data_IF_231425332829
#
_entry.id   IF_231425332829
#
_cell.length_a   1.000
_cell.length_b   1.000
_cell.length_c   1.000
_cell.angle_alpha   90.00
_cell.angle_beta   90.00
_cell.angle_gamma   90.00
#
_symmetry.space_group_name_H-M   'P 1'
#
loop_
_entity.id
_entity.type
_entity.pdbx_description
1 polymer ?
#
# COMPACT_ATOMS: atom_id res chain seq x y z
N UNK A 1 -2.84 -11.67 28.44
CA UNK A 1 -3.36 -11.75 26.72
C UNK A 1 -2.57 -10.73 26.35
N UNK A 2 -1.82 -10.86 25.25
CA UNK A 2 -1.61 -10.19 24.28
C UNK A 2 -2.67 -8.70 23.94
N UNK A 3 -2.02 -7.92 23.66
CA UNK A 3 -3.08 -6.72 23.68
C UNK A 3 -3.64 -6.69 22.32
N UNK A 4 -4.89 -6.64 22.33
CA UNK A 4 -5.33 -6.42 20.77
C UNK A 4 -5.20 -4.98 20.23
N UNK A 5 -4.79 -5.09 18.88
CA UNK A 5 -4.77 -3.97 18.33
C UNK A 5 -6.37 -3.18 17.83
N UNK A 6 -6.75 -2.01 17.98
CA UNK A 6 -8.12 -1.58 17.59
C UNK A 6 -7.25 -1.32 16.03
N UNK A 7 -8.52 -0.71 15.33
CA UNK A 7 -8.66 -0.52 13.63
C UNK A 7 -7.82 0.72 13.70
N UNK A 8 -7.66 1.83 14.53
CA UNK A 8 -7.22 3.37 14.16
C UNK A 8 -5.69 2.78 14.80
N UNK A 9 -5.06 2.14 15.47
CA UNK A 9 -3.68 1.71 15.60
C UNK A 9 -3.22 0.93 14.47
N UNK A 10 -3.68 -0.26 13.72
CA UNK A 10 -3.53 -0.84 12.36
C UNK A 10 -3.35 0.40 11.26
N UNK A 11 -4.61 1.67 11.31
CA UNK A 11 -4.07 2.20 10.37
C UNK A 11 -2.86 3.29 10.79
N UNK A 12 -3.13 3.83 11.67
CA UNK A 12 -1.85 4.89 12.06
C UNK A 12 -0.57 3.94 11.96
N UNK A 13 -0.48 3.01 12.38
CA UNK A 13 1.21 2.10 12.00
C UNK A 13 1.62 1.88 10.61
N UNK A 14 0.81 1.58 9.90
CA UNK A 14 0.74 1.61 8.21
C UNK A 14 1.02 2.84 8.10
N UNK A 15 0.73 3.93 8.47
CA UNK A 15 0.76 5.56 7.79
C UNK A 15 2.26 5.57 8.31
N UNK A 16 2.79 5.12 9.56
CA UNK A 16 3.76 5.30 10.11
C UNK A 16 5.31 4.60 9.12
N UNK A 17 4.82 3.59 8.82
CA UNK A 17 5.82 3.01 8.29
C UNK A 17 5.95 2.90 6.51
N UNK A 18 4.71 3.70 5.70
CA UNK A 18 4.87 4.66 4.53
C UNK A 18 5.87 5.50 5.09
N UNK A 19 5.34 6.32 6.08
CA UNK A 19 6.45 7.41 6.07
C UNK A 19 7.78 7.57 6.20
N UNK A 20 8.14 6.97 6.94
CA UNK A 20 9.47 6.42 7.26
C UNK A 20 10.47 5.95 5.85
N UNK A 21 9.44 5.18 4.99
CA UNK A 21 10.08 4.95 3.90
C UNK A 21 9.85 5.97 2.41
N UNK A 22 9.46 6.92 2.80
CA UNK A 22 9.03 8.45 2.04
C UNK A 22 10.02 8.94 2.35
N UNK A 23 10.20 9.05 3.47
CA UNK A 23 11.37 9.99 4.11
C UNK A 23 12.77 9.04 3.74
N UNK A 24 12.68 7.97 3.76
CA UNK A 24 14.06 7.77 3.29
C UNK A 24 14.35 7.74 1.62
N UNK A 25 13.00 7.75 0.98
CA UNK A 25 13.15 7.64 -0.09
C UNK A 25 13.07 8.71 -0.88
N UNK A 26 12.91 10.17 -0.40
CA UNK A 26 12.86 11.77 -0.66
C UNK A 26 11.64 11.88 -1.39
N UNK A 27 10.67 11.37 -0.89
CA UNK A 27 9.21 11.53 -1.47
C UNK A 27 8.16 12.60 -0.57
N UNK A 28 7.77 13.43 -0.99
CA UNK A 28 6.40 14.08 -0.66
C UNK A 28 5.51 13.16 -0.16
N UNK A 29 4.53 13.35 1.12
CA UNK A 29 3.60 12.36 1.20
C UNK A 29 2.50 12.92 1.51
N UNK A 30 1.35 12.94 1.14
CA UNK A 30 -0.22 13.62 1.18
C UNK A 30 -1.22 12.63 1.65
N UNK A 31 -1.98 12.94 2.38
CA UNK A 31 -3.22 12.68 2.94
C UNK A 31 -4.75 13.39 2.44
N UNK A 32 -5.29 12.71 2.63
CA UNK A 32 -6.99 13.31 2.12
C UNK A 32 -8.27 13.22 2.98
N UNK A 33 -8.21 14.45 3.51
CA UNK A 33 -9.19 14.80 4.48
C UNK A 33 -10.62 14.11 4.31
N UNK A 34 -10.64 13.49 3.15
CA UNK A 34 -12.57 13.08 2.54
C UNK A 34 -11.69 12.03 1.54
N UNK A 35 -11.54 10.95 2.22
CA UNK A 35 -10.99 9.43 1.71
C UNK A 35 -12.70 9.06 0.66
N UNK A 36 -12.90 9.61 -0.59
CA UNK A 36 -13.93 9.28 -1.80
C UNK A 36 -12.78 8.00 -2.63
N UNK A 37 -12.20 8.34 -2.69
CA UNK A 37 -10.66 7.31 -3.96
C UNK A 37 -10.25 6.45 -3.48
N UNK A 38 -10.59 5.84 -2.10
CA UNK A 38 -10.09 4.71 -2.09
C UNK A 38 -8.38 4.67 -1.55
N UNK A 39 -8.10 5.26 -1.08
CA UNK A 39 -6.32 6.42 -0.93
C UNK A 39 -5.72 6.60 0.72
N UNK A 40 -5.66 5.95 1.45
CA UNK A 40 -5.41 6.29 2.46
C UNK A 40 -3.78 7.56 2.41
N UNK A 41 -3.05 7.13 1.64
CA UNK A 41 -1.61 8.10 1.09
C UNK A 41 -1.52 8.35 -0.55
N UNK A 42 -0.89 9.09 -0.61
CA UNK A 42 -0.75 9.82 -1.96
C UNK A 42 1.01 10.26 -1.82
N UNK A 43 2.11 9.37 -2.79
CA UNK A 43 3.11 9.66 -2.82
C UNK A 43 3.76 10.33 -3.93
N UNK A 44 4.54 11.62 -3.92
CA UNK A 44 4.49 12.41 -5.03
C UNK A 44 6.11 12.73 -5.31
N UNK A 45 7.06 12.40 -6.12
CA UNK A 45 8.06 12.65 -6.38
C UNK A 45 8.39 13.27 -8.22
N UNK A 46 8.72 14.23 -7.94
CA UNK A 46 9.06 14.86 -9.74
C UNK A 46 7.95 15.06 -11.05
N UNK A 47 6.81 15.49 -10.07
CA UNK A 47 6.05 15.54 -11.18
C UNK A 47 5.09 14.11 -11.28
N UNK A 48 5.24 13.10 -10.81
CA UNK A 48 4.50 12.02 -10.72
C UNK A 48 3.77 11.65 -8.93
N UNK A 49 2.95 11.33 -9.30
CA UNK A 49 2.11 10.88 -8.13
C UNK A 49 1.97 9.18 -8.30
N UNK A 50 1.53 8.71 -7.05
CA UNK A 50 0.82 7.05 -6.90
C UNK A 50 0.41 7.23 -5.80
N UNK A 51 -0.80 5.97 -5.78
CA UNK A 51 -1.92 6.18 -4.96
C UNK A 51 -1.82 4.72 -4.04
N UNK A 52 -1.75 5.00 -3.02
CA UNK A 52 -1.83 3.70 -1.71
C UNK A 52 -2.77 3.16 -1.13
N UNK A 53 -3.64 2.72 -1.00
CA UNK A 53 -4.69 1.95 -0.02
C UNK A 53 -3.60 1.17 1.10
N UNK A 54 -3.62 1.49 2.39
CA UNK A 54 -2.80 0.46 3.44
C UNK A 54 -3.87 -0.11 4.00
N UNK A 55 -3.38 -1.66 4.12
CA UNK A 55 -4.54 -2.85 4.90
C UNK A 55 -3.02 -3.24 5.97
N UNK A 56 -3.97 -3.45 6.87
CA UNK A 56 -2.92 -4.20 8.39
C UNK A 56 -3.62 -5.13 8.89
N UNK A 57 -2.75 -6.13 8.96
CA UNK A 57 -3.09 -8.01 9.50
C UNK A 57 -2.20 -8.28 10.70
N UNK A 58 -2.98 -8.72 11.89
CA UNK A 58 -2.00 -9.81 12.80
C UNK A 58 -2.28 -11.04 12.02
N UNK A 59 -2.62 -11.53 11.40
CA UNK A 59 -2.89 -13.02 11.17
C UNK A 59 -3.18 -13.11 9.13
N UNK A 60 -2.10 -12.73 8.98
CA UNK A 60 -1.95 -12.67 7.38
C UNK A 60 -2.22 -14.13 6.79
N UNK A 61 -3.37 -14.11 5.32
CA UNK A 61 -3.19 -15.47 5.07
C UNK A 61 -2.36 -16.15 4.11
N UNK A 62 -1.46 -17.04 4.77
CA UNK A 62 -0.12 -17.33 3.36
C UNK A 62 -0.23 -18.34 2.75
N UNK A 63 0.10 -17.82 1.54
CA UNK A 63 -0.25 -18.76 0.19
C UNK A 63 1.11 -19.36 0.07
N UNK A 64 1.38 -20.18 -1.11
CA UNK A 64 2.75 -21.30 -1.57
C UNK A 64 3.52 -20.10 -1.83
N UNK A 65 3.20 -19.08 -2.36
CA UNK A 65 4.34 -18.40 -2.82
C UNK A 65 4.37 -16.57 -2.64
N UNK A 66 3.14 -16.22 -1.41
CA UNK A 66 3.47 -15.11 -0.81
C UNK A 66 1.96 -14.93 0.13
N UNK A 67 1.43 -14.14 0.21
CA UNK A 67 0.20 -13.84 1.02
C UNK A 67 -1.03 -13.52 -0.18
N UNK A 68 -2.18 -13.76 0.80
CA UNK A 68 -3.13 -13.24 0.02
C UNK A 68 -4.26 -12.09 0.82
N UNK A 69 -5.05 -11.56 0.32
CA UNK A 69 -5.62 -10.51 1.09
C UNK A 69 -7.29 -9.93 0.73
N UNK A 70 -8.15 -10.83 1.18
CA UNK A 70 -9.37 -10.33 0.70
C UNK A 70 -9.93 -8.76 0.88
N UNK A 71 -9.68 -7.86 -0.48
CA UNK A 71 -10.50 -6.63 -0.42
C UNK A 71 -11.73 -6.75 -1.02
N UNK A 72 -12.68 -6.09 -0.18
CA UNK A 72 -13.70 -5.12 -0.88
C UNK A 72 -13.81 -4.84 -1.93
N UNK A 73 -15.21 -5.06 -2.73
CA UNK A 73 -14.81 -4.95 -4.49
C UNK A 73 -15.16 -3.59 -4.17
N UNK A 74 -15.79 -2.80 -3.36
CA UNK A 74 -15.67 -1.25 -4.02
C UNK A 74 -13.73 -0.50 -3.93
N UNK A 75 -12.99 -0.78 -3.04
CA UNK A 75 -11.88 -0.16 -2.49
C UNK A 75 -11.37 -0.76 -3.97
N UNK A 76 -11.02 -2.29 -4.05
CA UNK A 76 -10.54 -2.67 -5.63
C UNK A 76 -11.05 -1.74 -6.55
N UNK A 77 -12.29 -1.76 -7.18
CA UNK A 77 -12.95 -1.02 -8.35
C UNK A 77 -12.53 0.59 -8.22
N UNK A 78 -12.57 1.38 -7.06
CA UNK A 78 -11.32 2.54 -7.00
C UNK A 78 -10.17 2.64 -7.43
N UNK A 79 -9.23 1.26 -6.84
CA UNK A 79 -7.92 1.17 -6.89
C UNK A 79 -7.14 0.57 -8.23
N UNK A 80 -8.35 0.44 -8.81
CA UNK A 80 -7.74 -0.25 -10.72
C UNK A 80 -8.41 0.62 -11.22
N UNK A 81 -9.10 1.67 -11.24
CA UNK A 81 -10.27 2.07 -12.23
C UNK A 81 -8.89 2.86 -13.17
N UNK A 82 -9.23 2.75 -14.64
CA UNK A 82 -8.45 3.17 -15.68
C UNK A 82 -8.22 4.08 -15.63
N UNK A 83 -8.68 4.78 -15.20
CA UNK A 83 -8.76 6.70 -15.55
C UNK A 83 -8.54 7.61 -14.48
N UNK A 84 -7.72 6.60 -13.40
CA UNK A 84 -7.00 7.07 -12.58
C UNK A 84 -5.82 8.27 -12.99
N UNK A 85 -5.77 9.40 -12.22
CA UNK A 85 -4.39 10.23 -12.78
C UNK A 85 -3.25 9.47 -11.91
N UNK A 86 -3.18 9.03 -11.21
CA UNK A 86 -2.37 8.12 -10.55
C UNK A 86 -2.59 6.61 -10.36
N UNK A 87 -1.63 5.97 -10.60
CA UNK A 87 -2.11 4.26 -10.29
C UNK A 87 -1.99 4.29 -8.94
N UNK A 88 -3.28 3.14 -8.97
CA UNK A 88 -3.74 2.50 -7.29
C UNK A 88 -2.88 1.27 -7.37
N UNK A 89 -2.44 1.47 -6.08
CA UNK A 89 -1.74 0.32 -5.13
C UNK A 89 -2.26 -0.09 -3.84
N UNK A 90 -2.38 -1.51 -3.50
CA UNK A 90 -2.43 -1.88 -2.28
C UNK A 90 -1.28 -2.27 -1.61
N UNK A 91 -1.28 -1.69 -0.24
CA UNK A 91 -0.12 -1.98 0.73
C UNK A 91 -0.92 -2.89 1.39
N UNK A 92 -0.20 -4.20 2.01
CA UNK A 92 -0.08 -4.48 2.83
C UNK A 92 0.81 -5.22 4.54
N UNK A 93 0.68 -4.01 5.14
CA UNK A 93 1.36 -4.64 6.61
C UNK A 93 1.27 -5.53 7.01
N UNK A 94 1.80 -6.56 7.54
CA UNK A 94 1.97 -7.86 8.85
C UNK A 94 2.53 -7.13 9.63
N UNK A 95 2.11 -7.40 10.81
CA UNK A 95 2.52 -7.00 12.27
C UNK A 95 2.09 -7.74 13.56
N UNK A 96 3.14 -7.86 13.74
CA UNK A 96 3.22 -8.89 15.39
C UNK A 96 1.89 -9.15 16.30
N UNK A 97 1.15 -10.11 16.44
CA UNK A 97 -0.16 -10.36 17.41
C UNK A 97 -0.01 -9.28 18.94
N UNK A 98 1.19 -9.19 19.10
CA UNK A 98 1.16 -8.24 20.40
C UNK A 98 1.42 -7.19 19.86
N UNK A 99 0.54 -5.84 20.14
CA UNK A 99 0.83 -4.60 20.05
C UNK A 99 1.83 -3.81 20.32
N UNK A 100 2.44 -4.87 21.58
CA UNK A 100 3.84 -4.03 22.81
C UNK A 100 4.88 -4.18 22.09
N UNK A 101 5.20 -5.74 20.60
CA UNK A 101 6.13 -5.80 19.78
C UNK A 101 6.09 -4.58 18.76
N UNK A 102 5.39 -4.10 18.25
CA UNK A 102 5.32 -3.26 16.61
C UNK A 102 6.37 -2.15 16.89
N UNK A 103 6.22 -1.04 17.90
CA UNK A 103 7.49 0.03 18.11
C UNK A 103 8.58 -0.93 19.58
N UNK A 104 9.62 -1.26 18.79
CA UNK A 104 10.69 -1.15 19.89
C UNK A 104 11.62 -0.55 20.15
N UNK A 105 12.08 -0.01 21.29
CA UNK A 105 13.27 0.50 21.63
C UNK A 105 14.49 -0.32 22.04
N UNK A 106 15.47 0.25 20.99
CA UNK A 106 16.97 -0.56 20.97
C UNK A 106 18.05 0.61 21.80
N UNK A 107 19.35 0.66 21.73
CA UNK A 107 20.09 1.58 22.47
C UNK A 107 20.36 2.66 21.19
N UNK A 108 20.84 2.16 20.30
CA UNK A 108 20.88 2.97 18.92
C UNK A 108 19.54 2.83 17.90
N UNK A 109 18.64 2.75 18.08
CA UNK A 109 17.68 2.18 17.03
C UNK A 109 16.26 2.35 17.19
N UNK A 110 15.43 2.86 16.97
CA UNK A 110 13.44 2.28 17.21
C UNK A 110 13.47 1.10 16.04
N UNK A 111 12.89 0.24 16.25
CA UNK A 111 12.81 -1.06 15.30
C UNK A 111 11.04 -1.07 15.07
N UNK A 112 10.59 -0.16 13.41
CA UNK A 112 9.44 -0.79 13.75
C UNK A 112 8.99 -2.09 12.96
N UNK A 113 8.92 -2.97 14.16
CA UNK A 113 8.39 -4.21 13.48
C UNK A 113 7.66 -5.26 12.63
N UNK A 114 6.92 -4.46 11.44
CA UNK A 114 6.63 -4.13 10.16
C UNK A 114 6.32 -4.65 9.18
N UNK A 115 6.24 -5.90 8.46
CA UNK A 115 6.62 -5.94 7.35
C UNK A 115 5.57 -5.79 6.22
N UNK A 116 5.78 -4.88 5.35
CA UNK A 116 5.19 -4.25 3.93
C UNK A 116 5.10 -5.33 3.18
N UNK A 117 4.24 -5.41 1.97
CA UNK A 117 4.26 -6.21 1.01
C UNK A 117 3.33 -5.17 -0.08
N UNK A 118 3.38 -5.22 -1.18
CA UNK A 118 2.32 -4.39 -2.49
C UNK A 118 1.93 -5.57 -3.19
N UNK A 119 0.78 -4.75 -4.06
CA UNK A 119 0.07 -5.25 -5.20
C UNK A 119 0.02 -3.81 -6.05
N UNK A 120 -0.10 -4.03 -7.46
CA UNK A 120 -0.27 -2.77 -8.48
C UNK A 120 -1.96 -3.34 -9.22
N UNK A 121 -2.87 -2.33 -8.95
CA UNK A 121 -4.20 -2.87 -9.10
C UNK A 121 -4.59 -2.07 -10.50
N UNK A 122 -4.16 -0.95 -10.72
CA UNK A 122 -4.60 -0.22 -11.74
C UNK A 122 -4.68 -1.55 -12.90
N UNK A 123 -5.70 -1.33 -13.92
CA UNK A 123 -5.85 -1.97 -14.95
C UNK A 123 -5.89 -3.69 -15.05
N UNK A 124 -6.13 -4.11 -13.86
CA UNK A 124 -6.23 -5.49 -13.69
C UNK A 124 -7.96 -5.63 -14.42
N UNK A 125 -8.50 -6.66 -14.17
CA UNK A 125 -10.22 -6.96 -14.39
C UNK A 125 -11.44 -6.98 -13.74
N UNK A 126 -12.20 -6.57 -13.72
CA UNK A 126 -13.09 -6.54 -13.12
C UNK A 126 -13.32 -8.08 -12.41
N UNK A 127 -14.14 -7.94 -11.35
CA UNK A 127 -14.50 -9.31 -10.28
C UNK A 127 -15.53 -9.09 -9.96
N UNK A 128 -16.89 -9.94 -9.92
CA UNK A 128 -18.00 -10.14 -9.36
C UNK A 128 -18.11 -10.43 -7.89
N UNK A 129 -18.66 -9.73 -7.09
CA UNK A 129 -18.84 -10.48 -5.35
C UNK A 129 -18.59 -9.35 -4.64
N UNK A 130 -18.57 -9.54 -3.46
CA UNK A 130 -18.40 -8.21 -2.21
C UNK A 130 -17.18 -7.97 -2.18
N UNK A 131 -16.06 -9.63 -2.41
CA UNK A 131 -14.98 -9.46 -2.25
C UNK A 131 -13.98 -9.59 -2.77
N UNK A 132 -12.74 -9.68 -3.09
CA UNK A 132 -11.90 -10.30 -4.35
C UNK A 132 -10.79 -10.81 -3.79
N UNK A 133 -9.44 -11.80 -3.60
CA UNK A 133 -8.99 -12.04 -3.49
C UNK A 133 -7.09 -11.29 -4.25
N UNK A 134 -6.65 -10.72 -3.48
CA UNK A 134 -5.24 -9.76 -3.87
C UNK A 134 -4.32 -11.04 -3.53
N UNK A 135 -3.72 -11.71 -4.26
CA UNK A 135 -2.53 -12.22 -4.27
C UNK A 135 -0.93 -11.49 -3.99
N UNK A 136 -0.56 -11.25 -3.26
CA UNK A 136 0.92 -10.36 -3.06
C UNK A 136 1.88 -11.46 -2.63
N UNK A 137 2.52 -11.66 -3.82
CA UNK A 137 4.42 -12.14 -3.73
C UNK A 137 5.25 -12.16 -2.83
N UNK A 138 6.15 -12.99 -1.86
CA UNK A 138 6.68 -12.95 -1.18
C UNK A 138 7.83 -11.44 -1.45
N UNK A 139 7.75 -11.84 -2.78
CA UNK A 139 9.26 -10.67 -3.35
C UNK A 139 8.76 -9.96 -3.53
N UNK A 140 7.58 -9.08 -3.60
CA UNK A 140 6.82 -8.13 -3.64
C UNK A 140 7.03 -7.18 -1.95
N UNK A 141 8.04 -7.04 -1.23
CA UNK A 141 7.81 -6.34 -0.35
C UNK A 141 8.15 -4.98 -0.88
N UNK A 142 7.19 -3.83 0.25
CA UNK A 142 6.95 -2.67 0.33
C UNK A 142 8.48 -1.80 0.98
N UNK A 143 9.39 -1.44 -0.22
CA UNK A 143 10.62 -1.03 0.17
C UNK A 143 10.67 0.61 -0.79
N UNK A 144 11.77 1.45 -0.50
CA UNK A 144 12.00 2.30 -0.99
C UNK A 144 11.94 2.07 -2.93
N UNK A 145 12.89 0.67 -3.04
CA UNK A 145 12.84 0.15 -4.25
C UNK A 145 11.72 0.43 -5.02
N UNK A 146 10.72 -0.68 -4.28
CA UNK A 146 9.07 -0.69 -4.81
C UNK A 146 8.46 0.29 -4.79
N UNK A 147 8.63 1.65 -4.18
CA UNK A 147 7.95 2.59 -4.73
C UNK A 147 8.41 3.56 -5.40
N UNK A 148 9.92 3.12 -5.80
CA UNK A 148 10.19 3.81 -7.61
C UNK A 148 9.68 2.55 -8.74
N UNK A 149 9.55 1.70 -8.11
CA UNK A 149 9.02 0.47 -9.35
C UNK A 149 7.56 1.42 -9.65
N UNK A 150 6.69 1.53 -8.48
CA UNK A 150 5.35 2.21 -8.77
C UNK A 150 5.30 3.88 -9.35
N UNK A 151 6.49 4.39 -9.34
CA UNK A 151 6.93 5.52 -10.06
C UNK A 151 6.98 5.50 -11.22
N UNK A 152 7.90 4.39 -11.26
CA UNK A 152 7.48 4.03 -12.95
C UNK A 152 6.86 3.59 -13.55
N UNK A 153 5.45 3.00 -12.80
CA UNK A 153 3.80 2.68 -13.67
C UNK A 153 3.87 3.97 -13.56
N UNK A 154 3.86 4.96 -13.49
CA UNK A 154 3.15 6.32 -12.77
C UNK A 154 3.57 7.01 -14.40
N UNK A 155 4.71 6.87 -14.53
CA UNK A 155 5.47 7.52 -15.58
C UNK A 155 4.68 7.01 -17.09
N UNK A 156 4.85 5.70 -16.70
CA UNK A 156 4.61 4.77 -18.15
C UNK A 156 2.94 5.06 -18.69
N UNK A 157 1.97 5.46 -17.25
CA UNK A 157 0.85 6.01 -17.66
C UNK A 157 0.52 7.34 -18.14
N UNK A 158 1.60 8.13 -17.83
CA UNK A 158 1.20 9.42 -18.75
C UNK A 158 2.00 9.46 -19.65
N UNK A 159 3.21 8.94 -20.04
CA UNK A 159 3.55 8.96 -21.50
C UNK A 159 2.78 8.09 -22.27
N UNK A 160 1.76 7.11 -22.00
CA UNK A 160 1.07 6.37 -22.88
C UNK A 160 -0.16 6.87 -23.18
N UNK A 161 -0.76 8.17 -22.15
CA UNK A 161 -1.74 9.05 -22.36
C UNK A 161 -1.72 9.60 -23.41
N UNK A 162 0.04 10.56 -23.70
CA UNK A 162 0.30 11.55 -24.57
C UNK A 162 0.12 10.59 -25.98
N UNK A 163 0.51 9.36 -26.00
CA UNK A 163 0.10 8.46 -27.25
C UNK A 163 -1.25 7.99 -27.72
N UNK A 164 -2.22 8.35 -27.06
CA UNK A 164 -3.54 7.90 -27.42
C UNK A 164 -3.98 9.71 -27.97
N UNK A 165 -2.92 10.69 -27.81
CA UNK A 165 -3.91 12.23 -28.19
C UNK A 165 -3.32 12.48 -29.58
N UNK A 166 -2.38 12.01 -30.34
CA UNK A 166 -1.49 12.45 -31.18
C UNK A 166 -2.05 11.45 -32.66
#
# INVERSE_FOLDING_TARGET
MPAEATSWQKEQVSRAYVHALAAQGGYTIGEWNVDKDGVDVTLRSRGLMIDIQLKCTQSPRVTRDGYSFDLDIETYDKLRHPERSAPGHLALLIVPPDIGRWVTHQQEAVVLACHGYWASLQGMSAVGGSTTAIRIPRQQELTVKAMGTMFDAARRMTLGGLRGMN
#
